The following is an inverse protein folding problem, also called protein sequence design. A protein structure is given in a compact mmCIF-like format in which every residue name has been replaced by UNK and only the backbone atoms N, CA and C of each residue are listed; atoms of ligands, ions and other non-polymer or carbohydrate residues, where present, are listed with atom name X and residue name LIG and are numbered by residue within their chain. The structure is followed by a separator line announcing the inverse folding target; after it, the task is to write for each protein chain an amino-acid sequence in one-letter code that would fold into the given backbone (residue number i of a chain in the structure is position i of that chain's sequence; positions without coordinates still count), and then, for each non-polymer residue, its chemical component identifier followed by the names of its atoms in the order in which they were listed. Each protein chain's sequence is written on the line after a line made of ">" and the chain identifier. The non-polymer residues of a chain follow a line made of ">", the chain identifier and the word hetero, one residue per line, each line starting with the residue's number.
data_IF_658884561343
#
_entry.id   IF_658884561343
#
_cell.length_a   1.000
_cell.length_b   1.000
_cell.length_c   1.000
_cell.angle_alpha   90.00
_cell.angle_beta   90.00
_cell.angle_gamma   90.00
#
_symmetry.space_group_name_H-M   'P 1'
#
loop_
_entity.id
_entity.type
_entity.pdbx_description
1 polymer ?
#
# COMPACT_ATOMS: atom_id res chain seq x y z
N UNK A 1 59.48 15.46 -11.81
CA UNK A 1 58.36 15.17 -11.44
C UNK A 1 57.12 15.17 -12.99
N UNK A 2 57.47 16.12 -13.65
CA UNK A 2 56.49 16.00 -14.63
C UNK A 2 56.32 14.59 -15.61
N UNK A 3 57.50 14.04 -15.95
CA UNK A 3 57.67 12.88 -16.32
C UNK A 3 56.74 11.64 -15.77
N UNK A 4 56.93 11.47 -14.48
CA UNK A 4 56.36 11.34 -13.50
C UNK A 4 54.31 10.95 -13.36
N UNK A 5 54.27 12.41 -13.62
CA UNK A 5 52.76 12.53 -13.65
C UNK A 5 51.95 12.11 -15.12
N UNK A 6 52.92 11.80 -16.45
CA UNK A 6 52.77 11.79 -17.25
C UNK A 6 52.82 10.07 -16.94
N UNK A 7 53.45 9.23 -16.90
CA UNK A 7 53.46 8.17 -16.82
C UNK A 7 52.25 7.56 -15.98
N UNK A 8 51.64 7.92 -14.36
CA UNK A 8 50.62 7.96 -14.09
C UNK A 8 49.30 7.99 -15.04
N UNK A 9 49.48 9.48 -15.31
CA UNK A 9 47.84 9.23 -16.40
C UNK A 9 48.15 8.54 -17.28
N UNK A 10 49.36 7.87 -18.20
CA UNK A 10 49.04 6.84 -18.75
C UNK A 10 48.38 5.76 -18.44
N UNK A 11 48.75 5.42 -17.42
CA UNK A 11 48.79 3.82 -16.30
C UNK A 11 47.33 3.80 -16.01
N UNK A 12 46.81 5.09 -15.46
CA UNK A 12 45.59 5.43 -15.24
C UNK A 12 44.36 5.26 -16.76
N UNK A 13 44.64 5.79 -17.47
CA UNK A 13 43.96 5.81 -19.05
C UNK A 13 43.72 4.31 -19.44
N UNK A 14 45.46 3.70 -19.52
CA UNK A 14 45.26 2.19 -19.36
C UNK A 14 44.14 1.57 -18.84
N UNK A 15 44.05 2.05 -17.11
CA UNK A 15 43.53 0.90 -16.72
C UNK A 15 41.57 1.42 -16.75
N UNK A 16 41.64 2.40 -16.97
CA UNK A 16 40.16 2.66 -17.38
C UNK A 16 39.60 2.24 -18.91
N UNK A 17 40.49 1.72 -19.80
CA UNK A 17 40.26 1.15 -21.25
C UNK A 17 39.82 -0.06 -20.90
N UNK A 18 41.08 -0.85 -20.00
CA UNK A 18 40.51 -1.95 -19.54
C UNK A 18 39.43 -2.29 -19.27
N UNK A 19 39.11 -1.38 -17.91
CA UNK A 19 37.72 -1.56 -17.45
C UNK A 19 36.60 -1.28 -18.56
N UNK A 20 36.22 -0.37 -19.43
CA UNK A 20 35.89 -0.11 -20.25
C UNK A 20 35.35 -1.72 -21.55
N UNK A 21 36.66 -2.14 -21.98
CA UNK A 21 36.62 -3.47 -22.39
C UNK A 21 36.01 -4.84 -21.46
N UNK A 22 36.35 -4.66 -20.46
CA UNK A 22 36.13 -5.49 -19.24
C UNK A 22 33.95 -5.55 -19.30
N UNK A 23 33.57 -4.29 -19.23
CA UNK A 23 31.98 -3.94 -19.06
C UNK A 23 31.48 -4.47 -20.92
N UNK A 24 31.91 -3.45 -21.62
CA UNK A 24 31.37 -3.80 -22.79
C UNK A 24 31.66 -5.23 -23.16
N UNK A 25 32.62 -6.34 -22.97
CA UNK A 25 32.34 -7.19 -22.95
C UNK A 25 31.48 -8.46 -21.79
N UNK A 26 31.03 -7.97 -20.97
CA UNK A 26 30.39 -8.73 -20.05
C UNK A 26 29.04 -8.16 -20.69
N UNK A 27 28.46 -7.03 -21.28
CA UNK A 27 27.52 -6.87 -21.88
C UNK A 27 27.45 -7.46 -22.93
N UNK A 28 27.91 -7.76 -24.01
CA UNK A 28 28.02 -9.02 -24.87
C UNK A 28 27.38 -9.91 -24.19
N UNK A 29 28.05 -10.48 -23.60
CA UNK A 29 28.01 -11.73 -23.15
C UNK A 29 26.88 -12.12 -22.42
N UNK A 30 26.00 -11.27 -21.41
CA UNK A 30 24.93 -11.11 -20.79
C UNK A 30 23.79 -10.96 -21.89
N UNK A 31 23.69 -10.07 -22.93
CA UNK A 31 23.09 -9.71 -23.71
C UNK A 31 22.70 -10.89 -25.00
N UNK A 32 24.09 -11.92 -25.00
CA UNK A 32 23.72 -13.04 -25.66
C UNK A 32 23.00 -14.39 -24.82
N UNK A 33 23.66 -14.61 -23.52
CA UNK A 33 23.15 -15.05 -22.45
C UNK A 33 21.30 -15.36 -22.67
N UNK A 34 20.86 -13.88 -22.60
CA UNK A 34 19.57 -13.52 -22.58
C UNK A 34 18.77 -13.61 -24.32
N UNK A 35 19.65 -13.48 -24.98
CA UNK A 35 19.35 -14.11 -26.32
C UNK A 35 19.15 -15.58 -26.28
N UNK A 36 20.05 -16.42 -25.87
CA UNK A 36 20.24 -17.60 -26.05
C UNK A 36 19.13 -18.51 -25.20
N UNK A 37 18.30 -18.11 -24.25
CA UNK A 37 17.20 -18.89 -23.61
C UNK A 37 16.25 -19.62 -24.20
N UNK A 38 16.12 -19.94 -25.53
CA UNK A 38 15.20 -20.76 -26.53
C UNK A 38 15.70 -22.18 -26.42
N UNK A 39 15.43 -23.13 -24.95
CA UNK A 39 15.71 -24.63 -25.35
C UNK A 39 15.69 -24.98 -24.18
N UNK A 40 15.15 -25.52 -23.67
CA UNK A 40 15.16 -26.62 -22.18
C UNK A 40 14.96 -26.34 -20.98
N UNK A 41 13.05 -26.69 -21.67
CA UNK A 41 12.44 -27.30 -20.65
C UNK A 41 11.41 -28.12 -20.88
N UNK A 42 11.44 -29.87 -21.56
CA UNK A 42 10.18 -29.95 -21.68
C UNK A 42 9.34 -31.44 -21.26
N UNK A 43 10.16 -31.78 -19.59
CA UNK A 43 9.76 -33.12 -19.10
C UNK A 43 9.53 -33.18 -17.86
N UNK A 44 9.85 -31.73 -17.56
CA UNK A 44 9.45 -31.62 -16.18
C UNK A 44 8.36 -31.85 -15.63
N UNK A 45 6.67 -31.30 -16.41
CA UNK A 45 5.81 -31.10 -16.42
C UNK A 45 4.67 -31.97 -16.01
N UNK A 46 4.77 -33.02 -15.79
CA UNK A 46 4.08 -34.30 -15.35
C UNK A 46 4.00 -34.67 -13.62
N UNK A 47 4.60 -34.19 -13.04
CA UNK A 47 5.23 -35.19 -11.60
C UNK A 47 4.50 -34.70 -10.34
N UNK A 48 3.90 -33.40 -10.14
CA UNK A 48 3.33 -32.75 -8.93
C UNK A 48 2.86 -31.85 -9.02
N UNK A 49 1.71 -31.13 -9.88
CA UNK A 49 0.64 -30.71 -10.51
C UNK A 49 -0.78 -30.72 -9.47
N UNK A 50 -0.91 -31.70 -8.05
CA UNK A 50 -2.25 -31.75 -7.59
C UNK A 50 -1.48 -31.74 -5.69
N UNK A 51 -0.89 -31.96 -5.91
CA UNK A 51 -0.14 -31.36 -4.51
C UNK A 51 0.08 -30.05 -3.50
N UNK A 52 -0.24 -30.44 -1.93
CA UNK A 52 -0.09 -28.93 -1.24
C UNK A 52 1.21 -27.90 -1.53
N UNK A 53 1.52 -26.56 -2.27
CA UNK A 53 2.49 -25.91 -3.02
C UNK A 53 3.35 -25.72 -2.23
N UNK A 54 4.73 -26.46 -2.77
CA UNK A 54 6.00 -25.97 -2.35
C UNK A 54 6.47 -23.99 -2.56
N UNK A 55 5.29 -23.77 -2.10
CA UNK A 55 5.33 -21.90 -2.78
C UNK A 55 6.55 -21.62 -0.89
N UNK A 56 6.90 -22.07 -0.41
CA UNK A 56 7.88 -21.69 0.55
C UNK A 56 9.04 -20.59 0.07
N UNK A 57 9.55 -21.53 -0.83
CA UNK A 57 10.95 -21.10 -1.37
C UNK A 57 10.96 -19.57 -1.81
N UNK A 58 9.40 -18.84 -2.57
CA UNK A 58 9.11 -18.12 -3.59
C UNK A 58 8.85 -16.85 -2.56
N UNK A 59 8.62 -16.63 -1.50
CA UNK A 59 8.07 -15.47 -0.72
C UNK A 59 8.99 -14.15 -0.80
N UNK A 60 8.77 -13.02 -1.47
CA UNK A 60 9.95 -12.32 -1.67
C UNK A 60 9.61 -11.20 -0.52
N UNK A 61 11.03 -10.54 0.01
CA UNK A 61 11.33 -9.45 0.92
C UNK A 61 10.41 -8.55 1.17
N UNK A 62 9.94 -7.81 0.27
CA UNK A 62 9.25 -6.46 0.49
C UNK A 62 8.11 -6.40 -0.88
N UNK A 63 7.29 -6.89 -0.20
CA UNK A 63 5.65 -6.21 -1.13
C UNK A 63 4.36 -6.09 -0.31
N UNK A 64 3.31 -5.21 -0.79
CA UNK A 64 2.04 -4.21 -0.15
C UNK A 64 1.39 -5.93 -0.52
N UNK A 65 0.32 -5.62 0.61
CA UNK A 65 -0.85 -6.84 0.28
C UNK A 65 -2.20 -5.91 -0.37
N UNK A 66 -3.53 -6.79 -1.19
CA UNK A 66 -4.12 -7.41 -0.23
C UNK A 66 -5.45 -8.08 -1.43
N UNK A 67 -5.69 -8.66 -1.77
CA UNK A 67 -6.96 -9.74 -2.58
C UNK A 67 -8.34 -8.07 -2.54
N UNK A 68 -9.30 -8.28 -3.38
CA UNK A 68 -10.47 -7.58 -3.32
C UNK A 68 -11.08 -8.61 -1.95
N UNK A 69 -11.98 -8.35 -1.08
CA UNK A 69 -12.89 -8.73 -0.40
C UNK A 69 -14.21 -8.53 -0.41
N UNK A 70 -15.01 -9.40 -1.28
CA UNK A 70 -16.48 -8.90 -1.42
C UNK A 70 -17.71 -9.54 0.23
N UNK A 71 -18.46 -9.07 0.75
CA UNK A 71 -19.18 -9.17 1.60
C UNK A 71 -20.79 -9.61 1.03
N UNK A 72 -21.17 -10.82 1.44
CA UNK A 72 -22.43 -11.31 1.10
C UNK A 72 -23.47 -9.99 1.06
N UNK A 73 -24.49 -9.33 0.42
CA UNK A 73 -25.51 -8.38 0.72
C UNK A 73 -27.23 -9.32 0.91
N UNK A 74 -27.06 -10.65 1.07
CA UNK A 74 -28.35 -11.31 1.07
C UNK A 74 -28.82 -11.59 -0.68
N UNK A 75 -28.03 -11.48 -1.58
CA UNK A 75 -28.35 -11.77 -3.08
C UNK A 75 -27.37 -12.23 -3.91
N UNK A 76 -26.37 -11.74 -3.42
CA UNK A 76 -24.71 -11.85 -4.23
C UNK A 76 -23.59 -11.25 -3.46
N UNK A 77 -22.17 -11.62 -3.92
CA UNK A 77 -21.01 -11.15 -3.11
C UNK A 77 -20.82 -9.47 -3.75
N UNK A 78 -20.54 -8.53 -3.25
CA UNK A 78 -20.26 -7.11 -3.54
C UNK A 78 -19.13 -7.07 -3.05
N UNK A 79 -18.16 -6.03 -3.77
CA UNK A 79 -16.72 -5.46 -3.23
C UNK A 79 -17.31 -3.82 -3.00
N UNK A 80 -17.23 -3.94 -1.88
CA UNK A 80 -17.29 -2.07 -0.86
C UNK A 80 -16.80 -2.26 -0.05
N UNK A 81 -15.62 -2.30 0.06
CA UNK A 81 -14.54 -1.96 0.91
C UNK A 81 -13.52 -0.55 0.84
N UNK A 82 -13.13 0.04 2.20
CA UNK A 82 -12.29 0.95 2.55
C UNK A 82 -10.82 0.12 2.57
N UNK A 83 -9.79 0.36 2.09
CA UNK A 83 -8.89 -0.64 2.24
C UNK A 83 -7.69 0.63 2.50
N UNK A 84 -6.93 -0.02 3.43
CA UNK A 84 -6.01 0.85 4.37
C UNK A 84 -4.92 -0.33 4.31
N UNK A 85 -4.08 0.31 3.73
CA UNK A 85 -2.40 -0.46 3.15
C UNK A 85 -1.22 -0.39 4.55
N UNK A 86 -1.21 -1.84 5.11
CA UNK A 86 -0.53 -1.89 6.27
C UNK A 86 0.60 -1.32 5.85
N UNK A 87 1.63 -0.62 7.78
CA UNK A 87 2.73 0.00 7.04
C UNK A 87 4.04 -0.78 8.02
N UNK A 88 5.08 -0.67 6.95
CA UNK A 88 6.45 -1.23 7.07
C UNK A 88 6.70 -0.71 8.01
N UNK A 89 7.19 -0.74 9.28
CA UNK A 89 8.56 -0.14 10.16
C UNK A 89 9.60 -0.62 9.35
N UNK A 90 10.72 0.48 8.70
CA UNK A 90 11.94 0.06 8.34
C UNK A 90 12.68 0.18 9.13
N UNK A 91 12.43 0.53 10.71
CA UNK A 91 13.28 0.20 11.83
C UNK A 91 13.62 -0.96 12.95
N UNK A 92 12.74 -1.88 12.53
CA UNK A 92 12.41 -2.69 13.13
C UNK A 92 13.05 -4.04 12.07
N UNK A 93 14.19 -4.60 12.39
CA UNK A 93 14.72 -5.91 12.08
C UNK A 93 13.78 -7.22 12.06
N UNK A 94 12.94 -6.96 12.48
CA UNK A 94 11.48 -7.88 12.78
C UNK A 94 10.66 -7.63 11.98
N UNK A 95 10.44 -8.54 10.77
CA UNK A 95 9.01 -8.45 9.35
C UNK A 95 7.94 -8.66 10.84
N UNK A 96 7.55 -8.10 11.79
CA UNK A 96 6.23 -7.65 12.09
C UNK A 96 5.61 -6.87 10.86
N UNK A 97 4.90 -7.43 9.59
CA UNK A 97 4.62 -6.62 9.00
C UNK A 97 2.92 -6.39 9.45
N UNK A 98 2.80 -4.60 9.71
CA UNK A 98 1.18 -4.58 9.78
C UNK A 98 0.32 -5.16 8.28
N UNK A 99 -0.63 -5.88 9.31
CA UNK A 99 -1.65 -5.93 8.51
C UNK A 99 -1.87 -5.41 7.39
N UNK A 100 -3.01 -5.64 6.19
CA UNK A 100 -3.43 -4.81 5.36
C UNK A 100 -4.90 -4.93 6.06
N UNK A 101 -5.56 -3.50 5.88
CA UNK A 101 -7.00 -3.69 7.00
C UNK A 101 -8.40 -3.02 6.05
N UNK A 102 -9.01 -3.80 5.88
CA UNK A 102 -10.63 -3.48 4.75
C UNK A 102 -11.13 -3.53 5.70
N UNK A 103 -12.23 -1.87 5.90
CA UNK A 103 -13.27 -1.91 6.64
C UNK A 103 -14.66 -1.57 5.59
N UNK A 104 -15.19 -2.84 5.82
CA UNK A 104 -16.50 -2.81 5.01
C UNK A 104 -17.69 -1.63 5.77
N UNK A 105 -18.27 -0.95 4.40
CA UNK A 105 -19.61 -0.15 4.49
C UNK A 105 -20.85 -0.60 5.19
N UNK A 106 -21.09 -1.60 4.97
CA UNK A 106 -22.27 -2.36 5.22
C UNK A 106 -21.90 -3.38 5.69
N UNK A 107 -23.09 -4.05 6.54
CA UNK A 107 -22.65 -5.33 7.25
C UNK A 107 -23.39 -6.26 6.01
N UNK A 108 -22.79 -7.24 6.63
CA UNK A 108 -23.00 -8.78 5.65
C UNK A 108 -24.39 -9.22 5.71
N UNK A 109 -25.08 -9.60 4.88
CA UNK A 109 -26.37 -10.26 5.94
C UNK A 109 -25.74 -12.03 5.41
N UNK A 110 -26.30 -12.96 6.37
CA UNK A 110 -26.43 -14.15 6.36
C UNK A 110 -26.55 -14.81 5.00
N UNK A 111 -25.67 -15.73 4.65
CA UNK A 111 -25.61 -16.99 4.05
C UNK A 111 -26.33 -18.69 4.17
N UNK A 112 -27.25 -18.70 4.22
CA UNK A 112 -27.66 -20.20 4.74
C UNK A 112 -27.35 -20.28 6.32
N UNK A 113 -27.61 -18.88 6.89
CA UNK A 113 -27.54 -18.94 8.58
C UNK A 113 -26.00 -18.31 8.88
N UNK A 114 -24.79 -18.00 7.86
CA UNK A 114 -23.62 -18.10 8.06
C UNK A 114 -23.40 -16.48 7.68
N UNK A 115 -22.81 -15.64 8.30
CA UNK A 115 -21.93 -14.83 7.71
C UNK A 115 -21.14 -15.12 6.59
N UNK A 116 -21.06 -14.81 5.17
CA UNK A 116 -20.45 -14.66 4.15
C UNK A 116 -19.58 -14.00 3.83
N UNK A 117 -17.72 -13.85 3.06
CA UNK A 117 -17.53 -13.48 2.85
C UNK A 117 -16.78 -13.64 1.35
N UNK A 118 -16.01 -13.11 0.16
CA UNK A 118 -15.42 -14.09 -0.90
C UNK A 118 -14.34 -13.48 -0.98
N UNK A 119 -12.81 -13.82 -0.65
CA UNK A 119 -11.75 -13.13 -1.59
C UNK A 119 -11.48 -13.21 -2.60
N UNK A 120 -11.31 -12.40 -3.64
CA UNK A 120 -10.87 -12.37 -5.26
C UNK A 120 -9.87 -11.72 -5.51
N UNK A 121 -9.16 -12.46 -5.89
CA UNK A 121 -7.87 -12.19 -6.91
C UNK A 121 -8.30 -11.80 -8.61
N UNK A 122 -8.28 -10.12 -8.18
CA UNK A 122 -8.83 -9.83 -9.61
C UNK A 122 -8.03 -8.62 -10.30
N UNK A 123 -6.67 -8.67 -9.81
CA UNK A 123 -5.60 -7.82 -10.50
C UNK A 123 -4.53 -8.63 -11.09
N UNK A 124 -3.65 -8.72 -12.09
CA UNK A 124 -2.40 -8.87 -12.52
C UNK A 124 -1.51 -9.14 -11.71
N UNK A 125 -1.77 -9.76 -10.33
CA UNK A 125 -0.90 -9.88 -9.04
C UNK A 125 -1.03 -11.40 -8.53
N UNK A 126 -0.17 -11.79 -7.82
CA UNK A 126 0.12 -13.04 -7.18
C UNK A 126 0.01 -12.68 -5.81
N UNK A 127 -1.61 -13.64 -5.04
CA UNK A 127 -1.20 -13.39 -2.89
C UNK A 127 -0.68 -14.38 -2.75
N UNK A 128 0.13 -14.46 -1.64
CA UNK A 128 0.45 -15.02 -0.81
C UNK A 128 -0.53 -15.11 0.87
N UNK A 129 -1.43 -15.03 1.13
CA UNK A 129 -1.93 -14.95 2.51
C UNK A 129 -1.95 -16.14 3.56
N UNK A 130 -1.20 -15.75 4.62
CA UNK A 130 -0.56 -16.26 5.98
C UNK A 130 -2.07 -15.90 6.82
N UNK A 131 -2.72 -15.27 7.00
CA UNK A 131 -4.18 -15.54 8.12
C UNK A 131 -4.85 -14.11 7.58
N UNK A 132 -5.86 -14.34 7.89
CA UNK A 132 -7.05 -13.59 8.34
C UNK A 132 -7.59 -13.36 9.58
N UNK A 133 -7.92 -12.25 9.83
CA UNK A 133 -8.38 -11.86 11.12
C UNK A 133 -9.85 -11.19 10.58
N UNK A 134 -11.26 -11.42 11.44
CA UNK A 134 -12.15 -10.69 10.92
C UNK A 134 -12.61 -10.57 12.68
N UNK A 135 -12.74 -8.63 12.31
CA UNK A 135 -13.40 -8.09 13.38
C UNK A 135 -14.62 -7.40 13.35
N UNK A 136 -15.55 -7.65 14.13
CA UNK A 136 -16.83 -7.10 14.74
C UNK A 136 -16.79 -6.02 15.53
N UNK A 137 -17.14 -4.60 15.60
CA UNK A 137 -16.99 -3.36 16.15
C UNK A 137 -18.70 -3.16 15.93
N UNK A 138 -19.31 -3.41 17.47
CA UNK A 138 -20.36 -3.07 17.84
C UNK A 138 -20.27 -1.64 18.50
N UNK A 139 -21.29 -0.52 17.78
CA UNK A 139 -21.48 0.86 18.46
C UNK A 139 -22.69 1.61 18.04
N UNK A 140 -22.66 2.67 18.55
CA UNK A 140 -23.81 3.68 18.11
C UNK A 140 -24.61 3.84 16.82
N UNK A 141 -25.36 3.53 16.86
CA UNK A 141 -26.45 3.60 15.33
C UNK A 141 -26.05 5.37 14.89
N UNK A 142 -26.01 6.44 15.51
CA UNK A 142 -25.04 7.40 15.32
C UNK A 142 -23.83 8.14 15.00
N UNK A 143 -22.92 7.04 15.15
CA UNK A 143 -21.79 6.96 14.98
C UNK A 143 -20.89 6.00 13.48
N UNK A 144 -19.77 6.47 13.42
CA UNK A 144 -18.94 6.16 12.46
C UNK A 144 -17.58 5.74 13.28
N UNK A 145 -17.35 4.53 12.35
CA UNK A 145 -15.71 3.79 12.73
C UNK A 145 -14.43 4.45 12.02
N UNK A 146 -13.59 4.99 12.54
CA UNK A 146 -12.52 5.35 11.75
C UNK A 146 -11.35 4.58 12.50
N UNK A 147 -10.46 3.97 11.37
CA UNK A 147 -9.62 3.48 12.01
C UNK A 147 -8.43 4.73 11.65
N UNK A 148 -7.55 4.44 13.13
CA UNK A 148 -5.99 5.13 13.30
C UNK A 148 -5.31 4.64 12.13
N UNK A 149 -4.30 5.76 12.35
CA UNK A 149 -3.22 5.45 10.68
C UNK A 149 -2.46 4.40 10.86
N UNK A 150 -2.27 3.89 12.03
CA UNK A 150 -1.02 2.64 12.77
C UNK A 150 -2.06 1.64 12.49
N UNK A 151 -3.62 1.29 12.39
CA UNK A 151 -4.26 -0.27 12.48
C UNK A 151 -4.12 -0.36 13.92
N UNK A 152 -4.05 -0.03 14.78
CA UNK A 152 -4.21 -0.06 16.43
C UNK A 152 -5.12 0.11 16.94
N UNK A 153 -6.01 1.13 16.71
CA UNK A 153 -7.77 1.37 17.19
C UNK A 153 -8.64 2.23 16.54
N UNK A 154 -9.77 1.93 17.36
CA UNK A 154 -10.85 2.64 16.36
C UNK A 154 -11.46 3.40 17.04
N UNK A 155 -11.13 4.77 16.31
CA UNK A 155 -11.88 5.75 16.57
C UNK A 155 -13.25 6.05 16.19
N UNK A 156 -14.52 5.49 17.13
CA UNK A 156 -15.86 5.71 17.20
C UNK A 156 -16.54 6.77 17.51
N UNK A 157 -16.88 7.70 16.27
CA UNK A 157 -16.99 9.34 16.17
C UNK A 157 -18.23 9.36 16.02
N UNK A 158 -19.45 9.96 16.69
CA UNK A 158 -20.72 10.69 16.76
C UNK A 158 -20.77 11.37 15.26
N UNK A 159 -21.67 11.66 14.25
CA UNK A 159 -22.01 11.89 13.21
C UNK A 159 -22.03 13.02 13.51
N UNK A 160 -22.78 14.05 14.39
CA UNK A 160 -22.62 15.51 14.67
C UNK A 160 -21.40 15.87 15.23
N UNK A 161 -20.37 15.31 15.53
CA UNK A 161 -18.87 15.88 15.74
C UNK A 161 -18.20 15.47 14.27
N UNK A 162 -18.81 14.96 13.73
CA UNK A 162 -18.12 15.06 11.91
C UNK A 162 -18.49 15.83 11.61
N UNK A 163 -19.57 16.28 11.32
CA UNK A 163 -20.55 17.89 11.11
C UNK A 163 -19.78 18.90 11.61
N UNK A 164 -19.67 18.97 13.01
CA UNK A 164 -18.54 20.19 13.89
C UNK A 164 -17.02 20.05 13.44
N UNK A 165 -16.51 19.45 12.64
CA UNK A 165 -15.10 18.90 12.83
C UNK A 165 -14.47 20.54 12.26
N UNK A 166 -13.40 20.54 12.70
CA UNK A 166 -12.52 21.83 12.23
C UNK A 166 -12.46 22.09 10.88
N UNK A 167 -12.79 22.76 9.95
CA UNK A 167 -11.97 22.24 8.46
C UNK A 167 -10.70 23.30 8.27
N UNK A 168 -10.36 23.44 7.24
CA UNK A 168 -8.84 24.19 7.24
C UNK A 168 -9.02 25.42 6.51
N UNK A 169 -9.07 26.74 6.98
CA UNK A 169 -9.29 28.27 6.45
C UNK A 169 -8.46 28.49 5.41
N UNK A 170 -7.36 27.90 4.53
CA UNK A 170 -6.55 27.96 3.88
C UNK A 170 -6.26 26.57 3.00
N UNK A 171 -5.61 26.33 2.11
CA UNK A 171 -5.41 25.21 1.46
C UNK A 171 -4.61 25.41 0.67
N UNK A 172 -2.80 25.72 0.42
CA UNK A 172 -2.08 26.11 -0.22
C UNK A 172 -1.72 24.28 -1.15
N UNK A 173 -1.86 25.11 -2.16
CA UNK A 173 -0.87 23.94 -3.37
C UNK A 173 0.26 24.60 -3.91
N UNK A 174 1.11 23.87 -3.73
CA UNK A 174 3.05 23.78 -3.78
C UNK A 174 3.10 25.58 -3.57
N UNK A 175 2.42 25.69 -2.83
CA UNK A 175 2.71 27.25 -1.85
C UNK A 175 1.87 28.22 -2.39
N UNK A 176 1.39 28.43 -3.40
CA UNK A 176 1.00 29.33 -3.94
C UNK A 176 -1.24 29.72 -4.50
N UNK A 177 -1.30 28.14 -4.62
CA UNK A 177 -2.53 28.29 -5.43
C UNK A 177 -3.74 27.93 -3.83
N UNK A 178 -4.60 28.39 -3.66
CA UNK A 178 -5.80 28.43 -2.48
C UNK A 178 -6.80 27.29 -3.35
N UNK A 179 -7.01 26.36 -2.91
CA UNK A 179 -8.18 25.57 -2.74
C UNK A 179 -9.51 24.85 -1.72
N UNK A 180 -8.64 25.80 -0.22
CA UNK A 180 -10.04 25.89 0.88
C UNK A 180 -11.33 25.35 0.64
N UNK A 181 -11.87 26.12 -0.71
CA UNK A 181 -13.19 25.81 -1.24
C UNK A 181 -13.38 24.31 -1.44
N UNK A 182 -12.38 23.39 -1.48
CA UNK A 182 -12.20 21.88 -2.25
C UNK A 182 -12.23 21.16 -0.53
N UNK A 183 -12.11 21.70 0.54
CA UNK A 183 -11.97 20.72 1.20
C UNK A 183 -12.93 21.51 2.91
N UNK A 184 -13.62 22.67 2.48
CA UNK A 184 -14.69 23.12 3.32
C UNK A 184 -15.82 22.88 3.67
N UNK A 185 -16.23 21.96 2.22
CA UNK A 185 -17.05 21.32 2.22
C UNK A 185 -17.31 19.88 2.83
N UNK A 186 -17.80 19.75 3.91
CA UNK A 186 -18.04 18.71 5.23
C UNK A 186 -18.79 17.69 4.49
N UNK A 187 -19.63 17.56 3.74
CA UNK A 187 -20.72 16.61 3.17
C UNK A 187 -19.50 15.86 2.39
N UNK A 188 -18.86 15.84 1.70
CA UNK A 188 -17.65 15.30 0.84
C UNK A 188 -17.02 14.26 2.15
N UNK A 189 -16.71 14.11 3.10
CA UNK A 189 -16.61 13.20 3.83
C UNK A 189 -18.11 12.14 4.40
N UNK A 190 -19.11 12.52 3.93
CA UNK A 190 -20.16 11.46 4.15
C UNK A 190 -20.40 11.37 2.26
N UNK A 191 -19.98 11.79 1.53
CA UNK A 191 -19.99 11.03 -0.11
C UNK A 191 -19.54 9.47 -0.08
N UNK A 192 -20.21 9.08 -0.54
CA UNK A 192 -19.81 7.60 -1.37
C UNK A 192 -19.22 7.35 -2.80
N UNK A 193 -18.05 6.57 -2.74
CA UNK A 193 -17.67 6.63 -4.32
C UNK A 193 -16.91 7.42 -5.01
N UNK A 194 -16.16 6.50 -6.33
CA UNK A 194 -15.39 7.34 -6.84
C UNK A 194 -15.43 8.77 -7.60
N UNK A 195 -16.24 9.01 -7.38
CA UNK A 195 -16.85 10.62 -8.09
C UNK A 195 -16.96 11.97 -7.54
N UNK A 196 -16.38 11.50 -6.13
CA UNK A 196 -16.13 13.11 -4.85
C UNK A 196 -16.10 13.90 -5.60
N UNK A 197 -15.37 15.14 -5.48
CA UNK A 197 -14.65 16.37 -5.94
C UNK A 197 -14.03 16.59 -5.07
N UNK A 198 -13.03 15.70 -5.29
CA UNK A 198 -11.34 15.84 -5.00
C UNK A 198 -10.79 16.39 -5.86
N UNK A 199 -9.45 16.62 -5.09
CA UNK A 199 -7.92 17.10 -5.82
C UNK A 199 -6.88 15.91 -6.46
N UNK A 200 -6.67 15.81 -7.27
CA UNK A 200 -5.94 14.73 -7.81
C UNK A 200 -4.64 15.50 -8.10
N UNK A 201 -3.66 14.77 -7.28
CA UNK A 201 -2.20 15.40 -7.23
C UNK A 201 -1.39 14.87 -7.74
N UNK A 202 -0.21 15.28 -7.89
CA UNK A 202 0.55 14.14 -8.35
C UNK A 202 1.96 14.11 -7.61
N UNK A 203 3.02 12.83 -8.24
CA UNK A 203 3.85 13.12 -7.74
C UNK A 203 5.43 15.04 -7.45
N UNK A 204 5.20 14.60 -6.10
CA UNK A 204 5.76 15.81 -5.34
C UNK A 204 4.91 17.13 -5.44
N UNK A 205 3.70 17.16 -5.66
CA UNK A 205 2.62 17.98 -5.25
C UNK A 205 2.73 18.29 -3.55
N UNK A 206 2.44 19.21 -2.90
CA UNK A 206 2.55 19.64 -1.84
C UNK A 206 1.38 20.26 -1.30
N UNK A 207 0.58 19.94 -0.41
CA UNK A 207 -0.63 20.63 0.46
C UNK A 207 -0.37 21.10 1.52
N UNK A 208 -0.62 22.92 1.78
CA UNK A 208 -0.29 22.79 3.46
C UNK A 208 -1.47 23.49 3.94
N UNK A 209 -2.17 22.54 4.92
CA UNK A 209 -3.61 23.01 5.47
C UNK A 209 -3.37 23.98 6.58
N UNK A 210 -4.00 25.08 6.86
CA UNK A 210 -3.91 26.11 8.02
C UNK A 210 -5.45 25.95 8.76
N UNK A 211 -5.18 25.28 10.28
CA UNK A 211 -6.16 25.25 10.56
C UNK A 211 -6.36 26.98 11.88
N UNK A 212 -7.26 27.01 12.21
CA UNK A 212 -7.59 28.22 13.95
C UNK A 212 -8.41 27.84 14.49
N UNK A 213 -8.58 28.32 15.70
CA UNK A 213 -9.15 28.15 16.80
C UNK A 213 -9.69 26.64 16.98
N UNK A 214 -8.38 26.23 17.35
CA UNK A 214 -7.75 24.96 17.82
C UNK A 214 -7.56 25.57 19.41
N UNK A 215 -7.65 24.37 19.87
CA UNK A 215 -7.35 24.30 21.99
C UNK A 215 -6.23 23.75 21.92
N UNK A 216 -5.04 24.35 22.73
CA UNK A 216 -3.23 23.79 23.07
C UNK A 216 -3.50 22.88 24.29
N UNK A 217 -4.19 22.23 24.54
CA UNK A 217 -4.48 21.69 26.05
C UNK A 217 -5.28 19.99 25.79
N UNK A 218 -5.37 19.99 24.38
CA UNK A 218 -5.53 18.90 24.06
C UNK A 218 -4.64 18.63 22.48
N UNK A 219 -5.15 16.35 22.47
CA UNK A 219 -4.31 16.10 21.26
C UNK A 219 -5.31 15.91 19.93
N UNK A 220 -4.86 16.70 19.12
CA UNK A 220 -5.79 16.90 17.89
C UNK A 220 -5.57 15.03 17.09
N UNK A 221 -6.87 15.46 15.78
CA UNK A 221 -7.15 14.39 15.25
C UNK A 221 -7.35 14.64 14.17
N UNK A 222 -6.48 14.07 13.07
CA UNK A 222 -6.39 14.62 11.91
C UNK A 222 -7.23 13.51 11.41
N UNK A 223 -8.21 13.69 10.81
CA UNK A 223 -9.35 12.79 10.05
C UNK A 223 -9.22 13.10 8.27
N UNK A 224 -8.67 12.47 7.50
CA UNK A 224 -8.51 11.98 6.23
C UNK A 224 -9.32 11.49 5.34
N UNK A 225 -9.79 11.19 4.27
CA UNK A 225 -10.16 10.76 3.16
C UNK A 225 -9.35 10.72 2.16
N UNK A 226 -8.63 9.85 1.67
CA UNK A 226 -7.91 9.80 0.44
C UNK A 226 -7.82 8.55 -0.34
N UNK A 227 -7.89 8.19 -1.89
CA UNK A 227 -7.75 7.09 -2.38
C UNK A 227 -6.55 7.22 -3.74
N UNK A 228 -6.15 6.24 -3.82
CA UNK A 228 -5.00 5.93 -4.60
C UNK A 228 -5.24 5.00 -5.79
N UNK A 229 -5.08 4.97 -7.10
CA UNK A 229 -5.28 3.64 -7.99
C UNK A 229 -4.69 4.20 -9.41
N UNK A 230 -3.19 3.94 -8.95
CA UNK A 230 -2.16 4.27 -10.48
C UNK A 230 -1.48 2.90 -9.89
N UNK A 231 -1.96 2.05 -9.37
CA UNK A 231 -1.50 0.66 -9.20
C UNK A 231 -2.01 -0.46 -9.69
N UNK A 232 -1.99 -1.17 -10.71
CA UNK A 232 -2.13 -2.55 -11.09
C UNK A 232 -0.74 -3.27 -11.41
N UNK A 233 -0.11 -3.96 -10.23
CA UNK A 233 0.97 -4.73 -10.59
C UNK A 233 1.03 -5.71 -11.39
N UNK A 234 1.70 -5.81 -12.94
CA UNK A 234 1.00 -6.58 -14.21
C UNK A 234 0.84 -5.23 -14.88
N UNK A 235 1.06 -4.94 -16.46
CA UNK A 235 0.66 -4.62 -17.49
C UNK A 235 -0.69 -5.29 -17.74
N UNK A 236 -1.53 -4.99 -17.86
CA UNK A 236 -3.10 -5.12 -18.20
C UNK A 236 -2.38 -3.87 -19.66
N UNK A 237 -2.31 -5.02 -20.69
CA UNK A 237 -2.90 -4.85 -21.92
C UNK A 237 -1.45 -3.17 -22.42
N UNK A 238 -0.06 -3.46 -23.23
CA UNK A 238 0.66 -3.10 -24.65
C UNK A 238 0.61 -1.63 -23.96
N UNK A 239 1.07 -1.53 -22.88
CA UNK A 239 2.24 -0.35 -22.60
C UNK A 239 3.42 -0.70 -23.01
N UNK A 240 3.58 -0.21 -24.53
CA UNK A 240 5.01 -0.35 -25.17
C UNK A 240 6.28 -0.75 -23.99
N UNK A 241 7.02 -1.66 -24.28
CA UNK A 241 8.29 -1.98 -23.94
C UNK A 241 9.49 -0.64 -24.18
N UNK A 242 9.21 0.08 -23.37
CA UNK A 242 10.23 1.03 -22.97
C UNK A 242 11.04 0.38 -22.00
N UNK A 243 12.39 -0.69 -22.17
CA UNK A 243 12.84 -1.29 -21.94
C UNK A 243 13.74 -0.36 -21.20
N UNK A 244 13.06 0.23 -19.72
CA UNK A 244 13.73 1.04 -19.15
C UNK A 244 15.08 0.90 -18.89
N UNK A 245 15.72 1.67 -18.96
CA UNK A 245 17.32 1.65 -18.55
C UNK A 245 17.61 1.00 -16.96
N UNK A 246 16.04 1.34 -16.11
CA UNK A 246 15.99 1.01 -14.90
C UNK A 246 16.14 -0.34 -14.59
N UNK A 247 15.81 -1.26 -15.56
CA UNK A 247 15.64 -2.77 -15.55
C UNK A 247 17.02 -3.63 -15.75
N UNK A 248 17.51 -2.79 -16.41
CA UNK A 248 19.29 -3.24 -16.64
C UNK A 248 19.90 -2.70 -15.25
N UNK A 249 20.04 -1.84 -15.17
CA UNK A 249 20.56 -1.11 -13.46
C UNK A 249 19.74 -2.13 -12.29
N UNK A 250 18.73 -2.53 -12.18
CA UNK A 250 18.32 -3.55 -11.42
C UNK A 250 19.19 -5.16 -11.00
N UNK A 251 19.44 -5.52 -11.96
CA UNK A 251 20.24 -6.63 -12.10
C UNK A 251 20.76 -6.57 -11.28
N UNK A 252 21.13 -7.54 -9.93
CA UNK A 252 22.14 -7.92 -9.46
C UNK A 252 24.07 -8.03 -9.86
N UNK A 253 23.84 -8.71 -11.11
CA UNK A 253 25.24 -8.42 -11.35
C UNK A 253 26.06 -6.48 -12.12
N UNK A 254 24.92 -5.99 -12.29
CA UNK A 254 25.13 -4.45 -12.39
C UNK A 254 25.36 -4.15 -11.22
N UNK A 255 24.61 -4.22 -9.89
CA UNK A 255 24.69 -3.55 -8.52
C UNK A 255 26.00 -4.37 -8.09
N UNK A 256 26.64 -5.24 -8.18
CA UNK A 256 27.76 -6.10 -7.90
C UNK A 256 29.20 -5.26 -8.64
N UNK A 257 29.14 -4.95 -9.90
CA UNK A 257 29.85 -4.01 -10.90
C UNK A 257 30.04 -2.46 -10.33
N UNK A 258 28.68 -2.01 -10.12
CA UNK A 258 28.73 -0.59 -9.92
C UNK A 258 29.49 -0.52 -8.61
N UNK A 259 29.16 -1.13 -7.50
CA UNK A 259 29.58 -1.46 -6.25
C UNK A 259 31.25 -1.66 -6.08
N UNK A 260 31.81 -2.57 -7.42
CA UNK A 260 33.23 -2.70 -7.53
C UNK A 260 33.88 -1.41 -7.90
N UNK A 261 32.86 -0.62 -9.09
CA UNK A 261 33.45 0.47 -9.55
C UNK A 261 34.23 1.88 -8.81
N UNK A 262 32.83 1.64 -7.39
CA UNK A 262 32.88 2.80 -6.41
C UNK A 262 34.41 2.41 -5.68
N UNK A 263 34.06 1.28 -5.08
CA UNK A 263 35.39 0.81 -4.16
C UNK A 263 36.67 0.98 -5.12
N UNK A 264 36.88 0.58 -6.48
CA UNK A 264 37.91 1.03 -7.16
C UNK A 264 38.27 2.69 -7.08
N UNK A 265 37.51 2.82 -7.48
CA UNK A 265 37.51 4.86 -7.72
C UNK A 265 37.80 5.35 -6.26
N UNK A 266 37.28 4.87 -5.36
CA UNK A 266 37.63 5.49 -4.29
C UNK A 266 39.22 4.80 -3.54
N UNK A 267 40.04 3.80 -4.14
CA UNK A 267 40.82 3.30 -3.58
C UNK A 267 41.66 4.02 -4.39
N UNK A 268 41.40 4.54 -5.51
CA UNK A 268 42.08 5.24 -6.42
C UNK A 268 42.64 6.71 -6.43
N UNK A 269 41.79 7.36 -5.71
CA UNK A 269 41.79 8.92 -5.80
C UNK A 269 41.58 9.29 -3.73
N UNK A 270 41.49 8.11 -3.06
CA UNK A 270 41.80 8.74 -1.70
C UNK A 270 40.65 9.23 -0.87
N UNK A 271 40.08 9.60 0.11
CA UNK A 271 39.48 10.66 0.77
C UNK A 271 39.47 11.64 0.97
N UNK A 272 40.46 12.29 0.12
CA UNK A 272 40.72 13.88 0.46
C UNK A 272 39.55 14.36 -0.95
N UNK A 273 38.98 13.77 -1.92
CA UNK A 273 38.72 14.29 -2.97
C UNK A 273 37.33 14.22 -2.94
N UNK A 274 36.79 13.09 -2.06
CA UNK A 274 35.29 12.95 -2.12
C UNK A 274 34.65 12.87 -1.14
N UNK A 275 34.81 13.59 0.02
CA UNK A 275 34.68 13.15 1.36
C UNK A 275 33.81 12.20 1.82
N UNK A 276 32.81 12.93 2.44
CA UNK A 276 31.59 11.72 3.18
C UNK A 276 30.38 10.86 1.95
N UNK A 277 31.04 11.02 1.00
CA UNK A 277 29.68 10.70 -0.29
C UNK A 277 29.42 9.09 0.39
N UNK A 278 30.69 8.48 0.72
CA UNK A 278 30.00 7.09 0.99
C UNK A 278 28.68 6.63 1.61
N UNK A 279 28.95 7.75 2.48
CA UNK A 279 27.17 7.44 3.66
C UNK A 279 25.98 7.52 2.56
N UNK A 280 25.98 8.25 1.49
CA UNK A 280 24.82 8.25 0.84
C UNK A 280 24.20 7.47 -0.33
N UNK A 281 25.31 6.71 -0.24
CA UNK A 281 24.83 5.26 -1.30
C UNK A 281 23.78 4.68 -1.08
N UNK A 282 23.47 4.45 0.37
CA UNK A 282 22.20 3.58 0.43
C UNK A 282 20.86 4.22 0.61
N UNK A 283 20.89 5.65 0.77
CA UNK A 283 19.38 6.25 0.40
C UNK A 283 18.88 6.35 -0.93
N UNK A 284 19.30 6.22 -2.12
CA UNK A 284 18.71 5.94 -3.37
C UNK A 284 17.73 4.81 -3.28
N UNK A 285 18.03 4.11 -3.09
CA UNK A 285 17.81 1.97 -3.59
C UNK A 285 16.66 1.89 -2.17
N UNK A 286 15.63 2.67 -2.08
CA UNK A 286 14.37 2.20 -1.66
C UNK A 286 13.45 2.24 -2.66
N UNK A 287 12.43 1.28 -2.84
CA UNK A 287 10.67 1.49 -4.06
C UNK A 287 10.84 2.80 -3.11
N UNK A 288 10.34 3.67 -3.99
CA UNK A 288 9.60 4.72 -4.19
C UNK A 288 8.12 4.27 -2.92
N UNK A 289 7.88 4.21 -1.79
CA UNK A 289 6.49 3.81 -1.25
C UNK A 289 5.53 4.57 -1.57
N UNK A 290 4.37 4.19 -2.31
CA UNK A 290 3.43 5.08 -2.90
C UNK A 290 2.53 5.48 -2.01
N UNK A 291 2.46 6.63 -1.34
CA UNK A 291 1.94 7.48 -0.09
C UNK A 291 1.69 9.21 -0.30
N UNK A 292 0.79 9.27 0.66
CA UNK A 292 1.00 10.59 1.14
C UNK A 292 1.69 10.78 2.61
N UNK A 293 2.11 11.52 2.28
CA UNK A 293 3.45 12.11 4.06
C UNK A 293 2.32 13.27 4.62
N UNK A 294 1.89 12.81 5.76
CA UNK A 294 0.83 13.87 6.96
C UNK A 294 2.79 14.01 7.43
N UNK A 295 2.66 15.40 7.64
CA UNK A 295 3.90 16.38 8.71
C UNK A 295 2.69 17.38 9.49
N UNK A 296 3.15 17.75 10.59
CA UNK A 296 2.91 18.70 11.43
C UNK A 296 3.82 20.09 11.94
N UNK A 297 3.75 20.97 11.65
CA UNK A 297 4.57 22.69 12.02
C UNK A 297 4.85 22.28 13.43
N UNK A 298 6.19 22.56 13.60
CA UNK A 298 6.20 22.70 15.42
C UNK A 298 6.68 24.19 15.98
N UNK A 299 6.98 24.41 17.14
CA UNK A 299 6.80 25.80 17.58
C UNK A 299 7.79 26.73 16.62
N UNK A 300 9.22 25.79 16.57
CA UNK A 300 10.35 26.27 16.00
C UNK A 300 10.29 26.31 14.20
N UNK A 301 8.61 26.08 13.94
CA UNK A 301 8.60 26.47 12.37
C UNK A 301 8.91 24.99 11.59
N UNK A 302 9.77 24.11 12.12
CA UNK A 302 10.26 22.65 11.58
C UNK A 302 8.92 21.75 10.79
N UNK A 303 8.71 21.09 10.32
CA UNK A 303 8.10 19.99 9.97
C UNK A 303 7.92 18.44 10.48
N UNK A 304 7.71 17.92 11.42
CA UNK A 304 7.01 16.66 11.86
C UNK A 304 6.54 15.99 11.67
N UNK A 305 6.80 14.35 10.83
CA UNK A 305 6.16 13.70 9.95
C UNK A 305 5.36 13.02 11.67
N UNK A 306 3.70 12.92 11.15
CA UNK A 306 3.17 12.58 12.20
C UNK A 306 2.25 10.88 10.92
N UNK A 307 2.19 11.19 10.03
CA UNK A 307 2.19 9.86 9.31
C UNK A 307 2.35 9.49 7.60
N UNK A 308 2.22 7.93 7.60
CA UNK A 308 2.47 7.64 6.08
C UNK A 308 1.07 6.90 5.75
N UNK A 309 -0.12 8.08 5.46
CA UNK A 309 -0.66 7.07 4.08
C UNK A 309 -0.54 6.02 3.02
N UNK A 310 -1.30 5.51 3.32
CA UNK A 310 -1.53 4.07 1.79
C UNK A 310 -2.82 4.08 1.31
N UNK A 311 -3.40 5.06 0.81
CA UNK A 311 -4.44 4.20 0.09
C UNK A 311 -4.22 3.48 -0.86
N UNK A 312 -4.96 2.41 -1.15
CA UNK A 312 -4.99 1.37 -2.27
C UNK A 312 -6.47 0.96 -2.48
N UNK A 313 -7.16 1.79 -2.76
CA UNK A 313 -8.82 1.15 -3.53
C UNK A 313 -9.47 2.17 -4.38
N UNK A 314 -10.45 1.37 -4.86
CA UNK A 314 -11.30 2.20 -5.58
C UNK A 314 -12.21 3.34 -4.80
N UNK A 315 -12.74 2.72 -3.86
CA UNK A 315 -13.10 3.62 -2.87
C UNK A 315 -11.82 4.37 -2.16
N UNK A 316 -12.89 5.70 -1.60
CA UNK A 316 -11.92 6.48 -0.72
C UNK A 316 -11.72 5.81 0.65
N UNK A 317 -10.62 5.78 0.77
CA UNK A 317 -10.41 5.30 2.37
C UNK A 317 -10.51 6.42 3.11
N UNK A 318 -10.94 6.21 4.64
CA UNK A 318 -10.95 6.93 6.05
C UNK A 318 -9.84 6.49 7.15
N UNK A 319 -8.94 7.56 7.35
CA UNK A 319 -8.12 7.83 8.71
C UNK A 319 -8.18 8.69 9.54
N UNK A 320 -7.36 8.39 10.75
CA UNK A 320 -7.53 9.10 11.76
C UNK A 320 -5.96 9.03 11.73
N UNK A 321 -5.39 10.60 12.13
CA UNK A 321 -3.87 10.49 12.43
C UNK A 321 -3.89 11.18 13.68
N UNK A 322 -3.49 10.77 14.49
CA UNK A 322 -3.31 11.63 15.95
C UNK A 322 -2.38 12.08 15.49
N UNK A 323 -2.67 13.48 16.48
CA UNK A 323 -1.14 14.89 16.36
C UNK A 323 -1.10 15.08 18.09
N UNK A 324 0.77 15.22 18.28
CA UNK A 324 0.50 15.43 19.52
C UNK A 324 0.14 17.14 19.95
N UNK A 325 0.01 17.33 21.09
CA UNK A 325 -0.52 18.12 21.11
C UNK A 325 0.52 19.96 20.84
N UNK A 326 1.48 19.98 20.68
CA UNK A 326 2.59 20.60 20.29
C UNK A 326 2.58 20.78 18.67
N UNK A 327 1.35 20.06 18.21
CA UNK A 327 1.14 20.77 16.56
C UNK A 327 0.18 21.96 16.65
N UNK A 328 -0.60 22.24 17.75
CA UNK A 328 -1.21 23.43 18.18
C UNK A 328 -0.51 24.69 18.50
N UNK A 329 0.16 25.98 17.95
CA UNK A 329 0.36 26.72 18.85
C UNK A 329 -0.40 27.64 19.92
N UNK A 330 0.27 28.13 20.32
CA UNK A 330 -0.32 29.30 21.52
C UNK A 330 -1.44 29.99 21.03
N UNK A 331 -1.70 30.05 20.17
CA UNK A 331 -3.08 31.02 19.06
C UNK A 331 -3.83 29.89 19.14
N UNK A 332 -3.54 28.45 18.74
CA UNK A 332 -4.21 28.07 18.56
C UNK A 332 -4.22 27.74 17.10
N UNK A 333 -3.27 28.15 15.93
CA UNK A 333 -3.33 27.73 15.38
C UNK A 333 -2.46 26.15 15.18
N UNK A 334 -3.07 25.49 13.96
CA UNK A 334 -2.01 24.38 13.46
C UNK A 334 -2.31 24.45 11.85
N UNK A 335 -0.51 24.14 11.38
CA UNK A 335 -0.23 23.93 10.18
C UNK A 335 0.03 22.28 9.83
N UNK A 336 -0.57 21.65 8.86
CA UNK A 336 -0.59 19.91 8.63
C UNK A 336 -0.13 20.03 7.10
N UNK A 337 1.06 19.64 6.72
CA UNK A 337 1.82 19.61 5.10
C UNK A 337 1.40 18.08 4.83
N UNK A 338 1.07 18.30 3.83
CA UNK A 338 0.78 16.26 2.90
C UNK A 338 1.53 16.82 1.93
N UNK A 339 2.41 15.24 1.50
CA UNK A 339 3.69 15.43 0.46
C UNK A 339 2.97 14.68 0.13
N UNK A 340 3.34 14.04 -1.89
CA UNK A 340 2.41 13.38 -2.12
C UNK A 340 3.95 12.50 -3.19
N UNK A 341 3.74 11.27 -3.28
CA UNK A 341 5.06 10.24 -3.54
C UNK A 341 5.01 10.10 -4.96
N UNK A 342 3.13 9.93 -5.10
CA UNK A 342 2.57 9.49 -6.25
C UNK A 342 1.05 10.34 -7.02
N UNK A 343 0.50 9.84 -7.89
CA UNK A 343 -0.78 10.48 -8.18
C UNK A 343 -1.62 9.66 -7.31
N UNK A 344 -2.13 10.90 -6.41
CA UNK A 344 -3.43 10.43 -5.31
C UNK A 344 -4.76 11.13 -5.86
N UNK A 345 -5.66 10.93 -5.13
CA UNK A 345 -6.81 11.98 -4.86
C UNK A 345 -6.77 12.03 -3.02
N UNK A 346 -7.26 13.47 -2.90
CA UNK A 346 -7.50 14.06 -1.17
C UNK A 346 -8.78 14.42 -1.75
N UNK A 347 -10.47 13.76 -1.30
CA UNK A 347 -11.55 14.16 -0.80
C UNK A 347 -11.73 15.66 0.25
N UNK A 348 -10.91 14.59 1.28
CA UNK A 348 -11.39 15.49 2.70
C UNK A 348 -10.11 15.44 3.37
N UNK A 349 -10.05 16.74 4.22
CA UNK A 349 -8.84 16.83 5.41
C UNK A 349 -9.66 17.83 6.65
N UNK A 350 -9.88 17.27 8.23
CA UNK A 350 -10.64 18.41 8.99
C UNK A 350 -9.56 17.55 10.62
N UNK A 351 -9.90 18.68 11.35
CA UNK A 351 -9.33 18.41 12.45
C UNK A 351 -10.82 18.09 13.76
N UNK A 352 -9.92 17.33 14.44
CA UNK A 352 -11.05 16.72 15.86
C UNK A 352 -10.26 16.99 16.94
N UNK A 353 -11.07 17.35 18.04
CA UNK A 353 -10.17 17.68 19.17
C UNK A 353 -11.68 17.73 20.40
N UNK A 354 -11.02 17.02 21.67
CA UNK A 354 -12.35 16.96 22.67
C UNK A 354 -12.52 15.71 23.00
N UNK A 355 -13.20 14.67 23.90
CA UNK A 355 -13.89 13.97 23.82
C UNK A 355 -14.28 13.43 22.66
N UNK A 356 -14.34 13.38 21.35
CA UNK A 356 -15.21 12.89 20.93
C UNK A 356 -15.73 11.11 20.91
N UNK A 357 -14.22 10.56 21.51
CA UNK A 357 -14.53 9.06 20.86
C UNK A 357 -15.29 8.16 21.89
N UNK A 358 -16.65 7.52 21.54
CA UNK A 358 -17.89 6.61 21.99
C UNK A 358 -17.27 6.09 22.27
N UNK A 359 -17.92 4.53 23.53
CA UNK A 359 -17.30 3.96 23.86
C UNK A 359 -17.97 2.95 22.82
N UNK A 360 -17.50 1.45 22.81
CA UNK A 360 -17.67 0.60 21.76
C UNK A 360 -17.41 -0.82 22.05
N UNK A 361 -17.57 -1.94 21.86
CA UNK A 361 -17.43 -3.03 21.99
C UNK A 361 -16.59 -3.89 20.38
N UNK A 362 -15.71 -4.69 20.80
CA UNK A 362 -15.17 -5.47 19.66
C UNK A 362 -15.05 -6.77 19.35
N UNK A 363 -15.06 -7.29 18.47
CA UNK A 363 -15.00 -8.87 19.08
C UNK A 363 -14.14 -9.79 17.69
N UNK A 364 -13.39 -10.56 17.60
CA UNK A 364 -12.99 -11.43 16.57
C UNK A 364 -13.97 -12.53 16.59
N UNK A 365 -13.87 -12.72 14.94
CA UNK A 365 -14.78 -13.76 14.32
C UNK A 365 -13.92 -14.56 13.54
N UNK A 366 -14.03 -15.89 13.91
CA UNK A 366 -12.76 -16.60 13.36
C UNK A 366 -13.80 -17.52 12.12
N UNK A 367 -12.85 -17.69 11.41
CA UNK A 367 -12.98 -18.76 9.85
C UNK A 367 -13.04 -20.14 10.47
N UNK A 368 -14.42 -20.41 9.85
CA UNK A 368 -15.09 -21.93 10.01
C UNK A 368 -15.17 -22.65 9.28
N UNK A 369 -14.95 -22.14 7.85
CA UNK A 369 -14.98 -22.62 6.60
C UNK A 369 -13.73 -21.80 5.51
N UNK A 370 -13.36 -21.94 4.79
CA UNK A 370 -12.86 -21.17 3.62
C UNK A 370 -12.84 -22.49 2.41
N UNK A 371 -13.16 -22.96 1.07
CA UNK A 371 -13.16 -22.81 -0.08
C UNK A 371 -12.78 -22.22 -0.81
N UNK A 372 -11.45 -22.55 -1.69
CA UNK A 372 -10.59 -22.10 -2.95
C UNK A 372 -11.02 -22.33 -4.20
N UNK A 373 -11.85 -21.82 -5.00
CA UNK A 373 -11.96 -21.99 -6.47
C UNK A 373 -11.21 -22.80 -6.93
N UNK A 374 -9.80 -22.99 -6.85
CA UNK A 374 -8.85 -23.51 -7.10
C UNK A 374 -8.15 -24.81 -6.11
N UNK A 375 -7.73 -24.56 -5.06
CA UNK A 375 -7.74 -25.23 -3.90
C UNK A 375 -8.19 -25.98 -2.97
N UNK A 376 -9.60 -25.58 -3.37
CA UNK A 376 -10.55 -26.77 -2.10
C UNK A 376 -10.56 -26.21 -1.03
N UNK A 377 -10.67 -26.87 -0.11
CA UNK A 377 -10.70 -26.32 1.33
C UNK A 377 -9.05 -25.61 2.14
N UNK A 378 -9.06 -24.71 2.01
CA UNK A 378 -7.93 -23.68 2.37
C UNK A 378 -8.30 -23.11 4.13
N UNK A 379 -9.12 -23.78 4.76
CA UNK A 379 -9.55 -23.52 6.26
C UNK A 379 -8.35 -22.92 6.84
N UNK A 380 -7.81 -23.85 6.97
CA UNK A 380 -6.27 -24.44 7.91
C UNK A 380 -5.07 -22.91 7.28
N UNK A 381 -5.09 -22.72 5.85
CA UNK A 381 -4.22 -22.19 5.51
C UNK A 381 -4.44 -20.80 5.78
N UNK A 382 -5.77 -20.18 6.44
CA UNK A 382 -6.37 -18.47 6.30
C UNK A 382 -6.15 -18.35 7.93
N UNK A 383 -6.41 -19.54 9.09
CA UNK A 383 -6.29 -19.41 10.30
C UNK A 383 -5.38 -18.75 10.71
N UNK A 384 -4.08 -19.10 10.07
CA UNK A 384 -3.00 -18.86 10.91
C UNK A 384 -2.36 -19.62 12.05
N UNK A 385 -2.99 -20.92 11.86
CA UNK A 385 -2.32 -22.17 12.47
C UNK A 385 -1.08 -22.31 12.02
N UNK A 386 -0.98 -22.87 11.00
CA UNK A 386 -0.59 -23.26 9.28
C UNK A 386 0.60 -22.15 9.11
N UNK A 387 2.26 -22.67 9.13
CA UNK A 387 3.25 -22.19 8.39
C UNK A 387 3.30 -22.06 7.18
N UNK A 388 1.89 -22.61 6.38
CA UNK A 388 1.70 -22.44 4.79
C UNK A 388 1.05 -20.84 4.71
N UNK A 389 1.55 -20.26 3.75
CA UNK A 389 0.42 -19.11 3.06
C UNK A 389 -0.40 -20.50 1.90
N UNK A 390 -1.70 -19.88 1.73
CA UNK A 390 -2.55 -19.60 0.86
C UNK A 390 -2.13 -18.93 -0.46
N UNK A 391 -1.68 -19.61 -1.64
CA UNK A 391 -1.59 -18.74 -2.64
C UNK A 391 -2.73 -18.57 -3.66
N UNK A 392 -2.90 -17.35 -4.16
CA UNK A 392 -4.02 -16.90 -5.13
C UNK A 392 -3.21 -16.44 -6.38
N UNK A 393 -4.11 -16.93 -7.16
CA UNK A 393 -3.76 -16.23 -8.26
C UNK A 393 -5.23 -15.63 -9.06
N UNK A 394 -4.86 -14.58 -10.29
CA UNK A 394 -6.14 -13.97 -10.98
C UNK A 394 -7.27 -15.11 -11.45
N UNK A 395 -8.43 -14.77 -10.86
CA UNK A 395 -9.58 -15.48 -10.97
C UNK A 395 -9.71 -16.28 -10.32
N UNK A 396 -9.05 -16.69 -9.10
CA UNK A 396 -9.08 -17.12 -8.18
C UNK A 396 -10.06 -16.19 -6.88
N UNK A 397 -11.41 -17.46 -6.43
CA UNK A 397 -11.91 -17.24 -5.19
C UNK A 397 -11.63 -18.06 -4.15
N UNK A 398 -11.74 -17.65 -3.08
CA UNK A 398 -12.22 -18.01 -1.73
C UNK A 398 -13.31 -17.82 -1.09
N UNK A 399 -14.47 -18.64 -0.99
CA UNK A 399 -15.72 -18.34 0.13
C UNK A 399 -15.25 -18.91 1.55
N UNK A 400 -15.74 -17.66 2.48
CA UNK A 400 -15.26 -17.88 3.50
C UNK A 400 -16.39 -17.44 4.61
N UNK A 401 -16.79 -18.56 5.63
CA UNK A 401 -17.72 -18.32 6.62
C UNK A 401 -17.07 -18.28 7.64
N UNK A 402 -17.84 -17.36 8.28
CA UNK A 402 -17.51 -16.97 9.90
C UNK A 402 -18.42 -17.94 10.85
N UNK A 403 -17.76 -18.18 12.18
CA UNK A 403 -18.67 -18.23 13.20
C UNK A 403 -19.65 -16.98 13.28
N UNK A 404 -20.57 -17.50 13.86
CA UNK A 404 -21.39 -16.28 14.76
C UNK A 404 -20.75 -15.56 15.81
N UNK A 405 -21.21 -14.40 15.52
CA UNK A 405 -20.88 -13.33 16.65
C UNK A 405 -21.74 -13.80 18.29
N UNK A 406 -20.90 -13.14 18.78
CA UNK A 406 -20.86 -13.24 20.57
C UNK A 406 -21.66 -12.62 21.06
N UNK A 407 -21.08 -11.71 20.84
CA UNK A 407 -21.68 -9.99 21.49
C UNK A 407 -22.91 -9.94 20.83
N UNK A 408 -23.87 -9.62 22.21
CA UNK A 408 -25.47 -9.44 21.62
C UNK A 408 -25.28 -8.03 21.18
N UNK A 409 -26.20 -7.10 20.06
CA UNK A 409 -26.43 -5.89 19.34
C UNK A 409 -27.59 -5.45 20.65
N UNK A 410 -27.21 -4.24 21.34
CA UNK A 410 -27.79 -3.46 21.88
C UNK A 410 -29.17 -2.49 20.72
N UNK A 411 -29.93 -2.17 21.60
CA UNK A 411 -31.97 -1.53 20.50
C UNK A 411 -30.88 0.10 20.02
N UNK A 412 -29.60 0.27 20.58
CA UNK A 412 -29.55 1.47 19.48
C UNK A 412 -27.87 1.62 19.37
N UNK A 413 -27.43 0.23 19.12
CA UNK A 413 -25.71 -0.10 18.44
C UNK A 413 -26.07 -0.70 16.79
N UNK A 414 -25.54 -0.58 16.17
CA UNK A 414 -24.98 -0.94 15.16
C UNK A 414 -23.90 -1.46 14.80
N UNK A 415 -23.34 -2.53 13.68
CA UNK A 415 -22.46 -3.10 13.57
C UNK A 415 -21.58 -2.91 12.39
N UNK A 416 -20.21 -2.67 12.51
CA UNK A 416 -18.67 -2.51 11.38
C UNK A 416 -18.12 -3.87 11.25
N UNK A 417 -17.83 -4.26 10.41
CA UNK A 417 -16.94 -5.29 10.52
C UNK A 417 -15.52 -4.67 9.49
N UNK A 418 -14.57 -5.60 9.99
CA UNK A 418 -13.15 -4.90 9.24
C UNK A 418 -12.35 -6.42 9.33
N UNK A 419 -11.41 -6.73 8.02
CA UNK A 419 -10.67 -7.79 8.05
C UNK A 419 -9.36 -7.32 7.60
N UNK A 420 -8.56 -8.08 8.93
CA UNK A 420 -7.01 -8.34 8.31
C UNK A 420 -6.47 -8.86 7.58
N UNK A 421 -6.02 -8.55 6.64
CA UNK A 421 -5.02 -10.07 6.42
C UNK A 421 -3.41 -9.74 6.19
N UNK A 422 -2.75 -10.44 6.90
CA UNK A 422 -1.00 -10.72 6.65
C UNK A 422 -0.64 -12.02 5.46
N UNK A 423 -0.17 -11.06 4.95
CA UNK A 423 0.88 -11.86 3.42
C UNK A 423 1.29 -11.11 2.87
N UNK A 424 1.68 -11.11 1.64
CA UNK A 424 2.92 -10.59 0.61
C UNK A 424 2.54 -10.76 -0.63
N UNK A 425 2.54 -10.51 -1.86
CA UNK A 425 1.86 -9.98 -3.05
C UNK A 425 2.74 -9.88 -3.94
N UNK A 426 2.81 -10.22 -5.10
CA UNK A 426 3.90 -9.99 -6.45
C UNK A 426 3.10 -9.86 -7.63
N UNK A 427 3.87 -8.94 -8.47
CA UNK A 427 3.38 -9.50 -9.78
C UNK A 427 3.10 -10.75 -10.07
N UNK A 428 2.60 -10.93 -10.69
CA UNK A 428 2.06 -11.95 -11.36
C UNK A 428 3.37 -12.63 -12.26
N UNK A 429 3.75 -14.07 -11.48
CA UNK A 429 4.93 -14.35 -12.37
C UNK A 429 4.88 -14.96 -13.86
N UNK A 430 5.42 -15.34 -14.76
CA UNK A 430 5.06 -16.28 -16.14
C UNK A 430 4.66 -17.48 -15.65
N UNK A 431 4.84 -18.13 -14.63
CA UNK A 431 4.86 -19.54 -14.52
C UNK A 431 3.47 -19.50 -14.13
N UNK A 432 2.49 -18.53 -12.93
CA UNK A 432 1.30 -18.52 -13.17
C UNK A 432 0.45 -17.76 -13.79
N UNK A 433 0.73 -16.95 -14.69
CA UNK A 433 -0.02 -16.53 -15.95
C UNK A 433 -0.44 -17.41 -16.78
N UNK A 434 0.32 -18.59 -16.78
CA UNK A 434 -0.07 -19.67 -17.87
C UNK A 434 -1.14 -20.22 -17.27
N UNK A 435 -1.78 -20.61 -16.19
CA UNK A 435 -2.33 -20.99 -15.23
C UNK A 435 -3.39 -20.02 -14.96
N UNK A 436 -3.78 -19.10 -14.81
CA UNK A 436 -4.54 -17.75 -14.78
C UNK A 436 -5.18 -17.74 -16.12
N UNK A 437 -4.78 -17.66 -17.40
CA UNK A 437 -4.99 -18.02 -18.69
C UNK A 437 -5.53 -16.55 -18.99
N UNK A 438 -6.93 -16.18 -19.24
CA UNK A 438 -7.72 -15.34 -20.05
C UNK A 438 -8.65 -15.24 -18.84
N UNK A 439 -8.06 -14.83 -17.42
CA UNK A 439 -8.46 -14.53 -16.09
C UNK A 439 -9.60 -12.82 -15.93
N UNK A 440 -9.42 -12.55 -16.85
CA UNK A 440 -10.03 -11.39 -17.23
C UNK A 440 -11.94 -11.20 -17.43
N UNK A 441 -12.02 -12.70 -17.82
CA UNK A 441 -13.25 -13.34 -18.37
C UNK A 441 -13.90 -13.94 -16.84
N UNK A 442 -13.03 -14.14 -15.96
CA UNK A 442 -13.30 -14.78 -14.73
C UNK A 442 -13.58 -14.01 -13.45
N UNK A 443 -12.92 -12.78 -13.52
CA UNK A 443 -13.52 -11.60 -12.53
C UNK A 443 -14.71 -10.93 -13.09
N UNK A 444 -15.47 -10.74 -11.60
CA UNK A 444 -16.90 -10.19 -11.93
C UNK A 444 -17.19 -8.91 -12.96
N UNK A 445 -18.58 -8.71 -13.03
CA UNK A 445 -18.29 -7.88 -14.58
C UNK A 445 -18.29 -6.22 -14.31
N UNK A 446 -18.52 -5.91 -12.63
CA UNK A 446 -18.56 -4.65 -11.74
C UNK A 446 -16.73 -4.26 -12.02
N UNK A 447 -16.22 -5.26 -12.20
CA UNK A 447 -14.58 -5.29 -12.00
C UNK A 447 -14.15 -4.98 -13.28
N UNK A 448 -14.59 -5.97 -14.52
CA UNK A 448 -14.27 -5.19 -15.69
C UNK A 448 -14.52 -4.20 -15.98
N UNK A 449 -15.63 -3.16 -15.56
CA UNK A 449 -16.22 -2.28 -16.14
C UNK A 449 -15.71 -1.27 -15.60
N UNK A 450 -15.05 -1.87 -14.38
CA UNK A 450 -14.34 -0.41 -13.62
C UNK A 450 -13.22 -0.24 -14.31
N UNK A 451 -12.41 -1.41 -14.88
CA UNK A 451 -11.18 -1.20 -15.79
C UNK A 451 -11.34 -0.90 -16.46
N UNK A 452 -12.69 -0.79 -17.48
CA UNK A 452 -12.91 -0.28 -18.95
C UNK A 452 -12.53 1.25 -18.72
N UNK A 453 -13.59 1.45 -17.57
CA UNK A 453 -13.95 3.19 -17.28
C UNK A 453 -12.16 3.76 -17.37
N UNK A 454 -11.46 2.91 -16.42
CA UNK A 454 -9.84 3.60 -16.08
C UNK A 454 -9.00 3.64 -17.80
N UNK A 455 -9.22 2.54 -18.33
CA UNK A 455 -8.51 2.34 -19.64
C UNK A 455 -8.84 3.86 -20.48
N UNK A 456 -10.00 4.32 -19.90
CA UNK A 456 -10.20 5.23 -21.07
C UNK A 456 -9.80 7.07 -21.00
N UNK A 457 -9.20 6.78 -19.48
CA UNK A 457 -8.69 8.40 -18.98
C UNK A 457 -7.33 8.12 -19.01
#
# INVERSE_FOLDING_TARGET
>A
MKKFFNSLKFILKAFLLVIILLVGWAFINITNLIKGKKSLDKDSLSKNMFGADEAKAEIPENTFSCPFVAYFDGKKFQIENDFLCGKFSRYFRSITSQPDLLKFYHAPKKRDGKLAFQLQENEAEESFINQLRFIRVAHPKNSEVIVDSGFEKFHVIEWASLQKITSAKEVLVNGAKDASNRFNDKKKFFEKGFESNSLILNKNDRLEFAFSNLKNDSNPVLIVKSTFRDFMMGEVGEMKKIASFASFIYSPAVLRLGLLFITAIYFVFGRKTFGDWPAFLPVIFGTEVKSIRFSYRDEMGNFKQAAINKPRAWNFSSEAIALPKEAVMEDGSMCIKAEFTKRHKLAFAGVLQSDFNLPYRDEELFVKSANSSRLGDVSELISGKNKKSLHLIPGDTVDIELEDPIISLNKDEKETYLMQSFGVYTPLSSKYKKIAGDWFKKIPAEVRDYYARMAKK
#
